data_IF_505547507339
#
_entry.id   IF_505547507339
#
_cell.length_a   1.000
_cell.length_b   1.000
_cell.length_c   1.000
_cell.angle_alpha   90.00
_cell.angle_beta   90.00
_cell.angle_gamma   90.00
#
_symmetry.space_group_name_H-M   'P 1'
#
loop_
_entity.id
_entity.type
_entity.pdbx_description
1 polymer ?
#
# COMPACT_ATOMS: atom_id res chain seq x y z
N UNK A 1 44.28 30.70 29.40
CA UNK A 1 44.06 32.58 29.14
C UNK A 1 44.76 32.68 27.47
N UNK A 2 44.05 33.77 27.28
CA UNK A 2 43.86 34.22 25.89
C UNK A 2 42.98 33.63 24.83
N UNK A 3 41.90 34.24 24.55
CA UNK A 3 41.08 35.49 23.71
C UNK A 3 41.65 35.19 22.10
N UNK A 4 41.26 35.35 21.46
CA UNK A 4 39.79 36.81 20.91
C UNK A 4 39.29 36.12 19.45
N UNK A 5 37.63 36.20 19.71
CA UNK A 5 36.89 36.76 18.63
C UNK A 5 37.23 37.43 17.17
N UNK A 6 36.53 36.75 16.08
CA UNK A 6 36.17 37.83 14.88
C UNK A 6 34.86 37.00 14.44
N UNK A 7 33.82 38.05 14.33
CA UNK A 7 32.84 37.88 14.01
C UNK A 7 32.80 38.64 12.21
N UNK A 8 32.00 37.87 11.14
CA UNK A 8 31.91 38.36 10.24
C UNK A 8 30.45 37.76 9.16
N UNK A 9 29.59 39.48 9.26
CA UNK A 9 28.28 39.46 9.26
C UNK A 9 28.33 39.85 7.71
N UNK A 10 27.71 38.68 6.88
CA UNK A 10 27.09 39.51 5.35
C UNK A 10 25.95 39.03 5.25
N UNK A 11 24.93 39.58 5.34
CA UNK A 11 23.25 38.96 4.90
C UNK A 11 23.38 39.78 2.81
N UNK A 12 22.39 39.07 2.53
CA UNK A 12 22.12 39.56 1.15
C UNK A 12 20.43 38.61 0.96
N UNK A 13 19.51 39.34 0.51
CA UNK A 13 18.38 39.40 0.86
C UNK A 13 17.86 38.74 -0.90
N UNK A 14 17.05 37.47 -1.15
CA UNK A 14 16.71 37.65 -2.55
C UNK A 14 15.55 37.71 -2.04
N UNK A 15 14.68 38.36 -2.28
CA UNK A 15 13.05 38.78 -2.62
C UNK A 15 12.88 38.76 -3.82
N UNK A 16 12.70 38.34 -5.11
CA UNK A 16 11.74 38.45 -5.96
C UNK A 16 10.95 37.63 -6.47
N UNK A 17 8.92 37.61 -6.00
CA UNK A 17 8.36 38.82 -6.59
C UNK A 17 7.54 38.27 -7.78
N UNK A 18 6.47 37.39 -7.41
CA UNK A 18 5.79 36.73 -9.14
C UNK A 18 4.56 37.55 -8.33
N UNK A 19 3.85 38.43 -9.51
CA UNK A 19 2.22 38.69 -8.94
C UNK A 19 1.26 38.09 -9.94
N UNK A 20 0.67 38.03 -8.86
CA UNK A 20 -0.90 37.57 -9.38
C UNK A 20 -1.91 38.54 -10.08
N UNK A 21 -1.91 37.92 -10.64
CA UNK A 21 -3.01 39.33 -11.60
C UNK A 21 -4.59 38.41 -12.11
N UNK A 22 -5.18 39.19 -11.31
CA UNK A 22 -7.05 38.72 -11.27
C UNK A 22 -7.47 39.19 -12.38
N UNK A 23 -8.52 38.60 -13.17
CA UNK A 23 -9.48 39.73 -14.45
C UNK A 23 -10.83 39.12 -14.58
N UNK A 24 -11.98 40.06 -13.73
CA UNK A 24 -13.23 40.20 -13.94
C UNK A 24 -13.94 38.98 -14.60
N UNK A 25 -15.08 38.64 -13.53
CA UNK A 25 -16.60 38.47 -14.01
C UNK A 25 -17.31 39.08 -14.64
N UNK A 26 -17.70 38.69 -16.16
CA UNK A 26 -19.26 39.13 -16.65
C UNK A 26 -19.93 38.41 -16.96
N UNK A 27 -21.12 37.50 -16.34
CA UNK A 27 -22.29 37.45 -16.95
C UNK A 27 -22.68 36.52 -18.18
N UNK A 28 -23.40 35.53 -17.59
CA UNK A 28 -24.39 34.75 -17.85
C UNK A 28 -25.50 35.15 -19.85
N UNK A 29 -25.30 34.19 -20.02
CA UNK A 29 -26.24 33.73 -21.04
C UNK A 29 -26.55 31.98 -20.89
N UNK A 30 -28.11 31.61 -21.04
CA UNK A 30 -28.38 30.11 -20.83
C UNK A 30 -28.49 30.14 -22.69
N UNK A 31 -28.23 29.44 -23.51
CA UNK A 31 -28.82 28.45 -24.10
C UNK A 31 -28.73 27.17 -24.42
N UNK A 32 -30.13 26.61 -24.86
CA UNK A 32 -30.04 24.95 -24.28
C UNK A 32 -29.70 25.15 -26.30
N UNK A 33 -28.59 23.81 -26.13
CA UNK A 33 -28.75 22.82 -27.47
C UNK A 33 -28.75 21.29 -27.22
N UNK A 34 -29.58 20.94 -27.12
CA UNK A 34 -29.85 19.36 -27.02
C UNK A 34 -28.82 19.10 -28.23
N UNK A 35 -27.26 17.90 -27.79
CA UNK A 35 -26.85 17.07 -28.46
C UNK A 35 -26.22 15.98 -27.92
N UNK A 36 -27.22 14.58 -28.14
CA UNK A 36 -27.31 13.24 -27.64
C UNK A 36 -25.19 13.11 -27.83
N UNK A 37 -24.87 12.59 -26.16
CA UNK A 37 -23.69 12.04 -26.37
C UNK A 37 -23.85 10.45 -25.52
N UNK A 38 -23.68 9.89 -26.47
CA UNK A 38 -23.59 8.13 -25.69
C UNK A 38 -23.18 8.35 -24.70
N UNK A 39 -24.12 7.59 -23.25
CA UNK A 39 -23.26 6.98 -22.32
C UNK A 39 -22.85 5.64 -22.30
N UNK A 40 -21.45 5.49 -22.70
CA UNK A 40 -20.71 4.68 -22.53
C UNK A 40 -20.54 4.76 -20.94
N UNK A 41 -21.44 3.46 -20.35
CA UNK A 41 -21.25 3.24 -19.46
C UNK A 41 -20.30 2.40 -19.06
N UNK A 42 -18.83 3.02 -18.64
CA UNK A 42 -18.04 1.92 -18.07
C UNK A 42 -18.67 1.65 -16.96
N UNK A 43 -18.85 0.08 -17.20
CA UNK A 43 -18.98 -1.16 -16.00
C UNK A 43 -17.59 -1.07 -15.03
N UNK A 44 -17.80 -0.19 -14.37
CA UNK A 44 -16.50 -0.34 -13.46
C UNK A 44 -16.87 -1.76 -13.11
N UNK A 45 -16.46 -2.80 -13.08
CA UNK A 45 -16.00 -3.88 -12.45
C UNK A 45 -16.09 -3.81 -11.17
N UNK A 46 -17.15 -4.58 -10.52
CA UNK A 46 -17.37 -4.65 -8.98
C UNK A 46 -15.81 -5.11 -8.65
N UNK A 47 -14.96 -4.92 -8.01
CA UNK A 47 -14.11 -5.88 -7.57
C UNK A 47 -14.50 -6.74 -6.52
N UNK A 48 -15.00 -7.57 -6.55
CA UNK A 48 -15.29 -8.65 -5.46
C UNK A 48 -14.25 -8.61 -3.91
N UNK A 49 -14.55 -7.78 -3.19
CA UNK A 49 -13.22 -8.21 -1.95
C UNK A 49 -14.06 -9.36 -1.12
N UNK A 50 -13.25 -10.36 -1.04
CA UNK A 50 -13.82 -10.95 -0.55
C UNK A 50 -12.34 -11.46 1.21
N UNK A 51 -13.22 -10.90 2.38
CA UNK A 51 -12.94 -10.21 3.78
C UNK A 51 -13.26 -11.56 4.23
N UNK A 52 -12.03 -12.07 4.67
CA UNK A 52 -12.29 -13.46 5.56
C UNK A 52 -11.09 -12.66 7.41
N UNK A 53 -12.46 -12.63 8.02
CA UNK A 53 -11.88 -12.43 9.50
C UNK A 53 -11.03 -13.88 9.79
N UNK A 54 -9.51 -13.37 10.20
CA UNK A 54 -9.35 -14.78 11.11
C UNK A 54 -9.39 -14.27 12.37
N UNK A 55 -9.40 -15.56 13.45
CA UNK A 55 -9.39 -15.57 15.03
C UNK A 55 -8.17 -15.46 15.63
N UNK A 56 -6.79 -15.35 14.62
CA UNK A 56 -5.87 -15.68 14.77
C UNK A 56 -5.29 -14.32 15.53
N UNK A 57 -4.17 -14.43 16.65
CA UNK A 57 -3.60 -13.32 17.38
C UNK A 57 -2.29 -13.60 17.25
N UNK A 58 -1.48 -12.38 16.64
CA UNK A 58 -0.25 -12.66 16.37
C UNK A 58 0.71 -11.81 17.36
N UNK A 59 2.11 -12.58 17.93
CA UNK A 59 2.25 -12.22 18.93
C UNK A 59 4.26 -12.17 18.30
N UNK A 60 4.93 -12.31 19.61
CA UNK A 60 6.46 -11.87 19.32
C UNK A 60 7.26 -13.33 19.38
N UNK A 61 6.70 -14.44 19.38
CA UNK A 61 7.46 -15.75 19.75
C UNK A 61 7.17 -16.46 18.50
N UNK A 62 6.11 -16.63 17.88
CA UNK A 62 6.02 -17.13 16.41
C UNK A 62 5.44 -17.09 15.47
N UNK A 63 5.98 -16.94 13.75
CA UNK A 63 4.93 -16.88 12.77
C UNK A 63 4.20 -17.42 12.97
N UNK A 64 2.71 -16.42 12.97
CA UNK A 64 1.42 -16.85 12.46
C UNK A 64 1.01 -17.16 11.36
N UNK A 65 0.49 -18.25 10.94
CA UNK A 65 -0.45 -18.51 9.92
C UNK A 65 -1.70 -17.79 9.51
N UNK A 66 -1.71 -16.75 8.96
CA UNK A 66 -3.22 -16.33 8.78
C UNK A 66 -4.02 -17.01 7.65
N UNK A 67 -3.69 -17.65 6.92
CA UNK A 67 -4.99 -18.11 6.12
C UNK A 67 -5.20 -19.14 5.94
N UNK A 68 -6.29 -19.65 5.95
CA UNK A 68 -7.21 -20.77 6.39
C UNK A 68 -7.29 -21.71 4.20
N UNK A 69 -6.74 -21.23 4.02
CA UNK A 69 -7.26 -21.84 2.39
C UNK A 69 -6.16 -20.58 1.48
N UNK A 70 -5.40 -21.30 0.71
CA UNK A 70 -4.82 -20.11 -0.59
C UNK A 70 -5.53 -19.64 -1.40
N UNK A 71 -5.14 -18.32 -1.62
CA UNK A 71 -5.66 -17.60 -2.66
C UNK A 71 -5.84 -17.38 -3.61
N UNK A 72 -7.08 -17.32 -4.85
CA UNK A 72 -6.07 -17.73 -5.97
C UNK A 72 -6.99 -16.42 -7.27
N UNK A 73 -5.81 -15.84 -7.58
CA UNK A 73 -6.26 -14.44 -8.58
C UNK A 73 -5.61 -15.23 -9.94
N UNK A 74 -5.69 -14.77 -10.61
CA UNK A 74 -5.65 -14.93 -12.46
C UNK A 74 -4.21 -14.81 -12.77
N UNK A 75 -3.19 -14.08 -11.97
CA UNK A 75 -1.93 -13.26 -12.64
C UNK A 75 -1.04 -14.43 -11.80
N UNK A 76 -1.53 -14.65 -10.51
CA UNK A 76 -0.35 -15.65 -9.37
C UNK A 76 -1.91 -16.25 -8.26
N UNK A 77 -0.76 -16.85 -7.69
CA UNK A 77 -1.21 -17.43 -6.29
C UNK A 77 -0.96 -17.50 -5.18
N UNK A 78 -1.50 -16.84 -3.80
CA UNK A 78 -0.96 -16.62 -2.73
C UNK A 78 -1.59 -17.78 -1.40
N UNK A 79 -0.20 -18.31 -1.22
CA UNK A 79 -0.38 -19.98 -0.60
C UNK A 79 -0.75 -19.63 0.42
N UNK A 80 0.11 -18.59 1.35
CA UNK A 80 0.29 -18.26 2.64
C UNK A 80 0.17 -17.18 2.71
N UNK A 81 -0.31 -16.60 4.27
CA UNK A 81 0.35 -15.34 4.66
C UNK A 81 0.55 -15.63 6.27
N UNK A 82 1.75 -15.01 6.24
CA UNK A 82 2.29 -15.58 8.08
C UNK A 82 2.46 -13.72 8.34
N UNK A 83 2.88 -13.75 9.80
CA UNK A 83 2.88 -12.55 10.71
C UNK A 83 3.29 -12.52 11.76
N UNK A 84 4.02 -12.08 12.33
CA UNK A 84 5.24 -12.16 13.61
C UNK A 84 5.28 -11.00 14.01
N UNK A 85 5.57 -10.38 15.48
CA UNK A 85 5.82 -9.00 16.40
C UNK A 85 7.74 -9.39 16.48
N UNK A 86 8.50 -8.93 15.62
CA UNK A 86 10.06 -8.78 15.82
C UNK A 86 10.27 -8.15 15.28
N UNK A 87 10.91 -7.29 16.66
CA UNK A 87 11.92 -6.19 17.12
C UNK A 87 10.87 -4.82 17.45
N UNK A 88 9.84 -5.08 17.64
CA UNK A 88 8.67 -3.86 17.76
C UNK A 88 8.20 -3.70 16.53
N UNK A 89 8.48 -3.87 15.11
CA UNK A 89 7.79 -4.12 14.02
C UNK A 89 6.72 -5.21 13.57
N UNK A 90 5.60 -4.81 12.84
CA UNK A 90 5.17 -6.25 12.45
C UNK A 90 5.80 -7.09 11.10
N UNK A 91 5.95 -8.22 11.01
CA UNK A 91 6.55 -8.73 10.07
C UNK A 91 5.85 -9.45 9.45
N UNK A 92 5.94 -9.22 8.07
CA UNK A 92 4.58 -10.37 7.10
C UNK A 92 5.35 -10.83 5.84
N UNK A 93 5.20 -12.14 5.97
CA UNK A 93 5.48 -12.90 5.10
C UNK A 93 4.43 -13.34 3.69
N UNK A 94 4.44 -12.99 2.62
CA UNK A 94 3.52 -13.67 1.81
C UNK A 94 4.20 -14.61 0.95
N UNK A 95 3.75 -15.90 1.31
CA UNK A 95 4.51 -16.86 -0.14
C UNK A 95 3.26 -16.92 -1.37
N UNK A 96 3.47 -16.71 -2.35
CA UNK A 96 3.27 -16.68 -3.78
C UNK A 96 3.96 -17.25 -5.11
N UNK A 97 2.84 -17.31 -5.75
CA UNK A 97 3.50 -18.13 -7.15
C UNK A 97 2.85 -17.70 -8.21
N UNK A 98 3.89 -17.40 -9.31
CA UNK A 98 3.22 -16.52 -10.55
C UNK A 98 2.63 -18.03 -11.25
N UNK A 99 1.35 -17.34 -11.87
CA UNK A 99 0.69 -18.34 -13.03
C UNK A 99 1.13 -17.94 -14.66
N UNK A 100 1.97 -16.80 -15.04
CA UNK A 100 1.94 -16.73 -16.25
C UNK A 100 3.62 -15.93 -16.70
N UNK A 101 4.09 -15.15 -15.49
CA UNK A 101 5.53 -15.19 -15.65
C UNK A 101 6.52 -15.48 -14.97
N UNK A 102 7.14 -16.22 -15.06
CA UNK A 102 8.20 -17.00 -13.95
C UNK A 102 9.43 -15.69 -13.69
N UNK A 103 9.45 -14.67 -14.24
CA UNK A 103 10.73 -14.11 -13.95
C UNK A 103 10.49 -12.44 -13.55
N UNK A 104 9.29 -12.38 -12.47
CA UNK A 104 8.87 -10.94 -12.56
C UNK A 104 8.71 -10.53 -10.94
N UNK A 105 8.71 -9.67 -10.42
CA UNK A 105 8.79 -9.23 -8.96
C UNK A 105 6.98 -9.01 -8.44
N UNK A 106 6.41 -9.39 -7.32
CA UNK A 106 5.55 -9.83 -7.20
C UNK A 106 4.22 -8.23 -7.44
N UNK A 107 5.31 -7.14 -7.22
CA UNK A 107 4.89 -5.73 -7.83
C UNK A 107 4.36 -5.91 -9.11
N UNK A 108 4.43 -6.61 -10.14
CA UNK A 108 3.94 -7.07 -11.48
C UNK A 108 2.83 -7.16 -11.57
N UNK A 109 2.36 -8.00 -10.66
CA UNK A 109 1.21 -9.47 -10.84
C UNK A 109 0.17 -7.95 -9.72
N UNK A 110 0.66 -7.91 -7.97
CA UNK A 110 0.05 -7.58 -7.49
C UNK A 110 0.52 -6.34 -6.32
N UNK A 111 -0.64 -5.58 -5.58
CA UNK A 111 -0.25 -5.26 -4.23
C UNK A 111 -0.73 -5.15 -2.94
N UNK A 112 0.25 -5.44 -1.80
CA UNK A 112 -0.05 -5.41 -0.48
C UNK A 112 0.01 -4.32 0.00
N UNK A 113 -1.48 -4.33 1.14
CA UNK A 113 -1.60 -3.21 1.04
C UNK A 113 -2.18 -3.25 2.55
N UNK A 114 -1.43 -2.78 3.98
CA UNK A 114 -1.84 -3.07 5.21
C UNK A 114 -1.85 -2.31 5.80
N UNK A 115 -3.34 -2.13 6.55
CA UNK A 115 -4.06 -1.25 7.29
C UNK A 115 -4.31 -0.94 8.54
N UNK A 116 -4.52 -0.61 9.37
CA UNK A 116 -4.75 0.25 10.98
C UNK A 116 -5.50 0.80 11.29
N UNK A 117 -6.90 0.44 12.20
CA UNK A 117 -7.66 1.94 12.38
C UNK A 117 -7.99 2.46 11.22
N UNK A 118 -8.34 1.92 9.95
CA UNK A 118 -8.33 2.72 8.51
C UNK A 118 -7.27 3.45 7.83
N UNK A 119 -6.04 3.10 8.54
CA UNK A 119 -4.98 4.00 7.98
C UNK A 119 -3.97 3.30 7.58
N UNK A 120 -3.33 3.46 6.14
CA UNK A 120 -2.36 2.71 5.87
C UNK A 120 -0.90 2.71 6.53
N UNK A 121 -0.44 1.57 6.79
CA UNK A 121 0.74 0.81 7.55
C UNK A 121 1.93 1.65 6.96
N UNK A 122 2.95 2.07 6.93
CA UNK A 122 4.14 2.80 6.18
C UNK A 122 4.95 1.17 6.25
N UNK A 123 5.46 0.59 5.10
CA UNK A 123 6.05 -0.09 5.53
C UNK A 123 7.62 0.56 5.44
N UNK A 124 8.45 -0.16 6.20
CA UNK A 124 10.26 0.27 6.49
C UNK A 124 10.62 -0.50 5.45
N UNK A 125 9.93 -1.74 5.05
CA UNK A 125 10.99 -2.94 4.20
C UNK A 125 10.18 -3.56 3.41
N UNK A 126 10.56 -3.73 2.22
CA UNK A 126 9.83 -4.95 1.03
C UNK A 126 11.33 -5.57 0.17
N UNK A 127 11.14 -6.71 0.80
CA UNK A 127 12.06 -7.59 -0.17
C UNK A 127 11.35 -8.55 -0.75
N UNK A 128 11.61 -8.70 -2.30
CA UNK A 128 10.62 -9.42 -3.41
C UNK A 128 11.85 -10.00 -4.14
N UNK A 129 13.19 -10.05 -3.75
CA UNK A 129 14.51 -10.16 -4.20
C UNK A 129 13.70 -12.13 -4.39
N UNK A 130 14.17 -13.05 -6.04
CA UNK A 130 13.58 -14.50 -5.68
C UNK A 130 14.52 -15.01 -6.70
N UNK A 131 14.82 -16.16 -6.51
CA UNK A 131 15.40 -17.09 -7.54
C UNK A 131 14.73 -17.49 -8.67
N UNK A 132 15.23 -17.83 -10.22
CA UNK A 132 14.98 -17.80 -10.93
C UNK A 132 14.18 -19.45 -11.04
N UNK A 133 14.63 -20.46 -10.47
CA UNK A 133 13.86 -21.61 -10.40
C UNK A 133 13.10 -21.71 -9.00
N UNK A 134 13.10 -20.52 -8.50
CA UNK A 134 12.09 -21.07 -7.45
C UNK A 134 10.41 -20.78 -8.00
N UNK A 135 9.16 -21.74 -8.24
CA UNK A 135 8.00 -21.63 -8.48
C UNK A 135 7.07 -21.22 -7.04
N UNK A 136 7.58 -21.37 -5.92
CA UNK A 136 6.77 -20.16 -4.94
C UNK A 136 8.06 -19.69 -4.50
N UNK A 137 7.40 -18.26 -3.74
CA UNK A 137 8.21 -17.10 -3.44
C UNK A 137 7.71 -16.37 -2.41
N UNK A 138 9.17 -15.78 -1.72
CA UNK A 138 8.81 -14.84 -0.24
C UNK A 138 8.30 -13.51 -0.82
N UNK A 139 7.71 -12.82 -0.28
CA UNK A 139 7.82 -11.57 -0.47
C UNK A 139 7.57 -10.52 1.39
N UNK A 140 8.85 -10.53 1.96
CA UNK A 140 8.94 -10.07 3.18
C UNK A 140 8.40 -8.63 3.29
N UNK A 141 7.45 -8.07 4.18
CA UNK A 141 7.31 -7.00 4.52
C UNK A 141 7.14 -6.43 5.90
N UNK A 142 7.69 -5.42 6.44
CA UNK A 142 8.32 -4.93 7.66
C UNK A 142 7.23 -3.38 7.74
N UNK A 143 6.38 -3.50 8.76
CA UNK A 143 5.81 -2.43 8.89
C UNK A 143 5.82 -1.86 10.14
N UNK A 144 5.61 -0.35 11.09
CA UNK A 144 5.14 -0.27 12.07
C UNK A 144 3.55 -0.20 11.99
N UNK A 145 3.24 -0.87 12.78
CA UNK A 145 1.80 -0.91 13.82
C UNK A 145 1.74 0.32 14.71
N UNK A 146 0.33 0.56 15.02
CA UNK A 146 0.40 1.96 15.60
C UNK A 146 0.08 1.71 17.20
N UNK A 147 -0.84 0.13 17.62
CA UNK A 147 -1.24 -0.02 18.82
C UNK A 147 -1.60 -1.88 18.53
N UNK A 148 -1.30 -2.44 19.72
CA UNK A 148 -1.85 -3.92 19.90
C UNK A 148 -3.39 -3.96 20.00
N UNK A 149 -4.09 -3.00 20.09
CA UNK A 149 -5.59 -3.10 20.14
C UNK A 149 -6.83 -3.04 19.24
N UNK A 150 -5.84 -2.48 18.33
CA UNK A 150 -6.94 -2.17 17.02
C UNK A 150 -6.33 -3.51 16.19
N UNK A 151 -7.63 -4.09 15.29
CA UNK A 151 -7.16 -5.03 14.37
C UNK A 151 -5.89 -4.91 12.96
N UNK A 152 -5.26 -5.30 12.37
CA UNK A 152 -4.49 -5.07 11.08
C UNK A 152 -5.08 -5.72 10.74
N UNK A 153 -5.01 -5.80 9.03
CA UNK A 153 -6.15 -6.03 7.95
C UNK A 153 -5.31 -5.73 7.07
N UNK A 154 -4.56 -7.01 6.64
CA UNK A 154 -3.28 -6.89 4.94
C UNK A 154 -4.43 -7.34 3.68
N UNK A 155 -4.71 -6.20 2.95
CA UNK A 155 -5.18 -6.49 1.66
C UNK A 155 -4.46 -7.04 0.64
N UNK A 156 -4.47 -8.26 -0.45
CA UNK A 156 -3.70 -8.30 -1.68
C UNK A 156 -4.83 -7.86 -2.59
N UNK A 157 -4.21 -7.60 -3.60
CA UNK A 157 -4.87 -6.86 -5.00
C UNK A 157 -4.14 -7.42 -6.30
N UNK A 158 -5.19 -8.00 -7.19
CA UNK A 158 -4.31 -7.88 -8.43
C UNK A 158 -4.29 -7.09 -9.34
N UNK A 159 -3.48 -6.60 -9.87
CA UNK A 159 -3.52 -5.47 -11.03
C UNK A 159 -4.65 -6.10 -12.12
N UNK A 160 -5.05 -7.04 -12.51
CA UNK A 160 -6.12 -7.39 -13.39
C UNK A 160 -7.84 -7.31 -12.76
N UNK A 161 -7.48 -6.91 -10.96
CA UNK A 161 -8.81 -6.89 -10.33
C UNK A 161 -8.99 -7.89 -9.48
N UNK A 162 -10.03 -8.07 -8.63
CA UNK A 162 -9.99 -8.98 -7.28
C UNK A 162 -9.23 -8.97 -6.49
N UNK A 163 -9.87 -8.89 -5.15
CA UNK A 163 -9.30 -8.66 -3.86
C UNK A 163 -9.55 -9.91 -2.52
N UNK A 164 -8.66 -9.94 -2.04
CA UNK A 164 -8.78 -10.62 -0.99
C UNK A 164 -8.47 -10.14 0.15
N UNK A 165 -9.03 -9.73 1.53
CA UNK A 165 -8.44 -9.73 2.78
C UNK A 165 -7.95 -10.56 3.92
N UNK A 166 -7.45 -10.41 4.90
CA UNK A 166 -7.35 -11.17 6.29
C UNK A 166 -6.94 -9.95 7.19
N UNK A 167 -7.58 -10.30 8.43
CA UNK A 167 -7.56 -8.92 9.72
C UNK A 167 -7.30 -9.96 10.95
N UNK A 168 -6.37 -9.83 11.39
CA UNK A 168 -5.82 -10.65 13.03
C UNK A 168 -5.63 -9.49 13.94
N UNK A 169 -5.86 -9.71 15.26
CA UNK A 169 -5.26 -8.86 16.20
C UNK A 169 -3.64 -9.43 16.77
N UNK A 170 -2.79 -8.66 17.41
CA UNK A 170 -1.56 -7.94 17.80
C UNK A 170 -1.45 -8.52 19.67
N UNK A 171 -1.03 -8.98 19.82
CA UNK A 171 -0.36 -8.79 21.13
C UNK A 171 0.40 -8.99 21.86
#
# INVERSE_FOLDING_TARGET
MKKTTLLLLSSTFFLLGGCANNSNNSQSKNDETSSSVSKTSSSKKSSTVSETSSSQVVDSDNETTLLSSTWQFDKFTVHQIEAEIDDGQLEVKVEWQPNTEKRAAFSNFGQVKVTQNGQTLSSVEQDDDFDADEAIRDLDLTYRYQNKTNPVKIEISSADGGKHAVSFKLQ
#
